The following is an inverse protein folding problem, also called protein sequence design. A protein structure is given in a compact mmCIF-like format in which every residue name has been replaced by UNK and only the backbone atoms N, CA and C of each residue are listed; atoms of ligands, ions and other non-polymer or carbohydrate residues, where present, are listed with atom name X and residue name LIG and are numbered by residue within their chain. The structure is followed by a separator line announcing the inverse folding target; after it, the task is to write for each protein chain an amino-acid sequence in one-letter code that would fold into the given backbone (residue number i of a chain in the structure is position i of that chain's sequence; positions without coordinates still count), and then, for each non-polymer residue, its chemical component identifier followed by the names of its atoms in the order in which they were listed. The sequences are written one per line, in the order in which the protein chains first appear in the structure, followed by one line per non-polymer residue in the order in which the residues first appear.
data_IF_039322465733
#
_entry.id   IF_039322465733
#
_cell.length_a   1.000
_cell.length_b   1.000
_cell.length_c   1.000
_cell.angle_alpha   90.00
_cell.angle_beta   90.00
_cell.angle_gamma   90.00
#
_symmetry.space_group_name_H-M   'P 1'
#
loop_
_entity.id
_entity.type
_entity.pdbx_description
1 polymer ?
#
# COMPACT_ATOMS: atom_id res chain seq x y z
N UNK A 1 87.34 1.72 -4.97
CA UNK A 1 85.83 1.33 -4.72
C UNK A 1 85.50 1.89 -5.79
N UNK A 2 85.01 0.31 -6.68
CA UNK A 2 84.48 -0.08 -7.67
C UNK A 2 83.15 0.28 -7.81
N UNK A 3 82.40 1.04 -8.62
CA UNK A 3 81.38 1.40 -8.74
C UNK A 3 80.71 0.19 -9.69
N UNK A 4 79.68 -0.84 -9.54
CA UNK A 4 79.09 -1.51 -10.37
C UNK A 4 77.93 -1.10 -10.87
N UNK A 5 77.89 -0.63 -11.98
CA UNK A 5 76.67 -0.15 -12.77
C UNK A 5 75.86 -1.32 -12.77
N UNK A 6 74.89 -1.34 -12.71
CA UNK A 6 72.94 -2.18 -12.45
C UNK A 6 72.79 -1.87 -13.95
N UNK A 7 72.73 -2.05 -14.97
CA UNK A 7 72.70 -2.13 -16.58
C UNK A 7 70.54 -2.90 -15.99
N UNK A 8 69.82 -2.29 -16.22
CA UNK A 8 68.06 -2.43 -16.11
C UNK A 8 67.78 -3.42 -17.49
N UNK A 9 68.05 -4.97 -16.69
CA UNK A 9 67.74 -5.77 -17.65
C UNK A 9 65.75 -6.32 -17.68
N UNK A 10 65.49 -5.67 -18.86
CA UNK A 10 63.91 -5.83 -18.53
C UNK A 10 63.27 -6.55 -20.18
N UNK A 11 64.24 -7.34 -20.42
CA UNK A 11 63.71 -8.72 -21.69
C UNK A 11 64.02 -9.72 -20.62
N UNK A 12 62.31 -10.01 -20.37
CA UNK A 12 62.04 -11.53 -19.75
C UNK A 12 60.75 -11.39 -19.40
N UNK A 13 60.23 -10.45 -18.94
CA UNK A 13 59.34 -10.59 -17.70
C UNK A 13 57.57 -11.12 -18.75
N UNK A 14 57.57 -11.03 -20.09
CA UNK A 14 56.41 -11.06 -20.87
C UNK A 14 56.21 -12.28 -20.34
N UNK A 15 56.37 -13.45 -19.83
CA UNK A 15 55.65 -14.65 -19.72
C UNK A 15 55.22 -15.52 -18.82
N UNK A 16 55.32 -13.99 -17.52
CA UNK A 16 54.88 -14.78 -15.77
C UNK A 16 53.25 -14.02 -16.46
N UNK A 17 52.69 -13.60 -17.15
CA UNK A 17 51.39 -13.22 -17.36
C UNK A 17 50.72 -14.49 -18.36
N UNK A 18 51.09 -14.82 -18.50
CA UNK A 18 50.83 -16.41 -19.91
C UNK A 18 50.93 -17.61 -19.36
N UNK A 19 51.67 -18.05 -18.16
CA UNK A 19 50.90 -18.86 -17.19
C UNK A 19 50.07 -18.64 -16.10
N UNK A 20 49.37 -17.52 -16.09
CA UNK A 20 48.25 -17.34 -15.60
C UNK A 20 47.02 -16.93 -16.29
N UNK A 21 46.92 -16.91 -17.69
CA UNK A 21 46.07 -17.40 -18.45
C UNK A 21 46.05 -18.53 -18.92
N UNK A 22 47.46 -19.55 -19.46
CA UNK A 22 47.14 -20.80 -19.58
C UNK A 22 46.24 -21.92 -18.48
N UNK A 23 46.59 -21.58 -17.23
CA UNK A 23 45.76 -22.32 -15.97
C UNK A 23 44.75 -21.92 -16.19
N UNK A 24 43.82 -20.60 -16.67
CA UNK A 24 42.40 -20.71 -16.39
C UNK A 24 41.46 -21.39 -18.42
N UNK A 25 42.42 -22.25 -18.40
CA UNK A 25 42.10 -22.98 -19.77
C UNK A 25 41.84 -24.50 -19.07
N UNK A 26 42.41 -24.94 -18.03
CA UNK A 26 42.25 -25.64 -17.63
C UNK A 26 40.85 -26.09 -16.83
N UNK A 27 40.10 -27.45 -17.80
CA UNK A 27 38.91 -27.72 -17.39
C UNK A 27 37.79 -27.16 -16.27
N UNK A 28 36.71 -26.79 -16.25
CA UNK A 28 36.01 -26.59 -14.80
C UNK A 28 36.24 -27.61 -13.68
N UNK A 29 36.60 -27.78 -13.19
CA UNK A 29 36.54 -28.11 -11.61
C UNK A 29 34.98 -28.34 -11.84
N UNK A 30 34.55 -29.88 -11.33
CA UNK A 30 32.93 -30.10 -11.34
C UNK A 30 31.94 -28.82 -10.63
N UNK A 31 31.18 -28.08 -11.60
CA UNK A 31 30.97 -26.90 -10.87
C UNK A 31 28.96 -27.46 -10.22
N UNK A 32 29.32 -27.92 -8.70
CA UNK A 32 28.22 -27.83 -7.77
C UNK A 32 27.08 -26.83 -8.15
N UNK A 33 26.10 -27.81 -9.22
CA UNK A 33 24.74 -26.59 -9.34
C UNK A 33 24.07 -26.59 -8.17
N UNK A 34 24.54 -26.47 -6.77
CA UNK A 34 23.85 -26.34 -5.68
C UNK A 34 22.94 -25.23 -5.63
N UNK A 35 21.98 -24.97 -5.15
CA UNK A 35 21.26 -23.26 -5.26
C UNK A 35 21.71 -22.46 -4.21
N UNK A 36 22.57 -23.02 -3.44
CA UNK A 36 23.59 -22.08 -2.78
C UNK A 36 24.64 -21.58 -3.75
N UNK A 37 25.36 -22.33 -4.63
CA UNK A 37 26.52 -21.89 -5.31
C UNK A 37 25.98 -20.55 -6.53
N UNK A 38 24.90 -21.08 -6.97
CA UNK A 38 24.13 -20.02 -8.28
C UNK A 38 23.98 -18.68 -7.21
N UNK A 39 23.54 -19.00 -6.02
CA UNK A 39 23.64 -17.58 -5.35
C UNK A 39 24.43 -16.53 -5.15
N UNK A 40 25.75 -17.57 -4.72
CA UNK A 40 26.98 -16.64 -4.08
C UNK A 40 27.44 -16.46 -6.13
N UNK A 41 27.57 -17.13 -6.89
CA UNK A 41 27.88 -16.76 -8.47
C UNK A 41 27.26 -15.39 -8.95
N UNK A 42 25.68 -15.30 -8.48
CA UNK A 42 25.42 -14.26 -8.82
C UNK A 42 25.48 -12.80 -7.74
N UNK A 43 25.87 -13.28 -6.74
CA UNK A 43 26.19 -12.11 -6.11
C UNK A 43 27.67 -11.54 -5.99
N UNK A 44 28.21 -12.26 -6.40
CA UNK A 44 29.85 -12.18 -7.13
C UNK A 44 29.98 -11.00 -8.31
N UNK A 45 29.04 -12.41 -8.86
CA UNK A 45 29.22 -11.43 -10.49
C UNK A 45 28.30 -9.84 -10.22
N UNK A 46 27.47 -9.67 -9.39
CA UNK A 46 27.03 -8.16 -9.20
C UNK A 46 27.88 -7.04 -8.77
N UNK A 47 28.87 -7.72 -7.40
CA UNK A 47 29.96 -7.02 -6.74
C UNK A 47 30.94 -6.61 -8.12
N UNK A 48 31.17 -7.91 -8.77
CA UNK A 48 32.24 -7.70 -9.96
C UNK A 48 31.82 -6.12 -11.09
N UNK A 49 30.39 -6.65 -11.43
CA UNK A 49 29.36 -5.33 -12.75
C UNK A 49 30.10 -4.48 -11.32
N UNK A 50 29.37 -3.92 -10.01
CA UNK A 50 29.54 -3.08 -9.09
C UNK A 50 31.27 -2.34 -9.37
N UNK A 51 31.92 -2.87 -9.32
CA UNK A 51 33.12 -2.69 -9.20
C UNK A 51 33.51 -2.02 -10.30
N UNK A 52 33.10 -2.56 -11.60
CA UNK A 52 33.76 -2.12 -12.99
C UNK A 52 32.80 -1.41 -13.36
N UNK A 53 31.48 -1.20 -13.03
CA UNK A 53 30.91 0.03 -12.96
C UNK A 53 31.64 1.67 -12.52
N UNK A 54 32.01 1.81 -11.20
CA UNK A 54 32.70 1.97 -10.42
C UNK A 54 34.50 2.98 -10.84
N UNK A 55 34.96 1.61 -11.61
CA UNK A 55 36.14 2.04 -12.44
C UNK A 55 36.15 2.48 -13.76
N UNK A 56 35.04 2.19 -14.68
CA UNK A 56 34.64 2.89 -15.61
C UNK A 56 33.98 4.37 -15.61
N UNK A 57 33.76 4.94 -14.49
CA UNK A 57 33.34 6.08 -13.86
C UNK A 57 34.85 6.87 -13.74
N UNK A 58 35.41 6.20 -13.45
CA UNK A 58 37.18 7.25 -13.28
C UNK A 58 38.05 6.85 -14.49
N UNK A 59 37.44 6.11 -15.71
CA UNK A 59 38.47 6.15 -16.65
C UNK A 59 38.07 7.34 -17.48
N UNK A 60 38.71 8.10 -18.11
CA UNK A 60 38.73 8.99 -19.13
C UNK A 60 37.99 8.06 -20.88
N UNK A 61 36.90 8.12 -21.07
CA UNK A 61 36.34 6.94 -22.07
C UNK A 61 36.43 8.28 -23.55
N UNK A 62 37.01 7.46 -24.68
CA UNK A 62 37.42 8.04 -25.72
C UNK A 62 36.07 7.37 -26.72
N UNK A 63 35.84 8.22 -27.03
CA UNK A 63 34.20 8.54 -27.96
C UNK A 63 35.41 7.88 -29.19
N UNK A 64 34.03 7.08 -30.35
CA UNK A 64 34.23 6.76 -31.88
C UNK A 64 34.65 8.17 -32.28
N UNK A 65 34.16 9.38 -32.32
CA UNK A 65 34.73 11.15 -32.95
C UNK A 65 36.16 11.10 -32.64
N UNK A 66 37.19 10.18 -31.68
CA UNK A 66 38.32 10.96 -30.82
C UNK A 66 38.10 12.08 -30.19
N UNK A 67 36.62 11.88 -29.53
CA UNK A 67 36.70 12.79 -28.41
C UNK A 67 36.69 12.45 -27.00
N UNK A 68 37.31 12.53 -26.02
CA UNK A 68 37.76 12.61 -24.54
C UNK A 68 36.78 12.70 -23.61
N UNK A 69 35.97 12.18 -23.05
CA UNK A 69 34.75 12.18 -21.97
C UNK A 69 35.00 11.74 -20.89
N UNK A 70 35.19 12.58 -19.28
CA UNK A 70 35.37 12.36 -18.45
C UNK A 70 34.33 12.09 -17.61
N UNK A 71 33.65 11.34 -16.96
CA UNK A 71 32.57 10.61 -16.70
C UNK A 71 32.43 10.90 -15.35
N UNK A 72 32.35 11.91 -14.60
CA UNK A 72 32.25 12.36 -13.21
C UNK A 72 33.96 13.01 -12.62
N UNK A 73 33.67 14.33 -12.34
CA UNK A 73 35.06 15.11 -11.79
C UNK A 73 34.71 14.78 -10.15
N UNK A 74 35.83 13.86 -9.77
CA UNK A 74 36.38 13.52 -8.68
C UNK A 74 37.48 14.44 -8.67
N UNK A 75 37.97 15.35 -7.19
CA UNK A 75 39.02 16.15 -7.47
C UNK A 75 40.65 15.61 -7.88
N UNK A 76 41.38 16.29 -8.44
CA UNK A 76 42.44 15.76 -8.96
C UNK A 76 43.47 15.29 -7.66
N UNK A 77 43.94 14.01 -7.79
CA UNK A 77 45.18 13.32 -6.67
C UNK A 77 45.86 14.59 -6.21
N UNK A 78 46.42 15.49 -6.71
CA UNK A 78 47.64 16.44 -6.70
C UNK A 78 47.05 18.31 -6.48
N UNK A 79 45.44 18.27 -6.10
CA UNK A 79 44.87 19.66 -5.87
C UNK A 79 45.56 20.56 -4.86
N UNK A 80 46.07 19.95 -3.67
CA UNK A 80 46.41 20.24 -2.66
C UNK A 80 47.55 20.76 -2.31
N UNK A 81 48.67 19.57 -2.85
CA UNK A 81 49.98 20.40 -2.68
C UNK A 81 50.46 20.44 -4.38
N UNK A 82 50.01 20.06 -5.30
CA UNK A 82 50.58 19.75 -6.40
C UNK A 82 51.50 18.29 -6.59
N UNK A 83 52.03 18.66 -7.99
CA UNK A 83 52.88 17.28 -8.71
C UNK A 83 54.18 17.15 -8.10
N UNK A 84 55.32 16.91 -7.46
CA UNK A 84 56.18 16.91 -6.93
C UNK A 84 57.30 17.39 -8.22
N UNK A 85 57.06 16.87 -9.19
CA UNK A 85 57.69 16.85 -10.28
C UNK A 85 56.89 17.20 -11.54
N UNK A 86 56.62 18.49 -12.44
CA UNK A 86 55.36 18.96 -13.28
C UNK A 86 56.13 17.84 -14.52
N UNK A 87 55.47 17.10 -15.14
CA UNK A 87 55.74 16.56 -16.67
C UNK A 87 55.85 16.97 -17.19
N UNK A 88 56.55 17.69 -18.25
CA UNK A 88 56.33 18.50 -19.06
C UNK A 88 56.67 17.72 -20.66
N UNK A 89 56.00 18.03 -21.35
CA UNK A 89 55.38 17.41 -22.32
C UNK A 89 56.15 18.18 -23.57
N UNK A 90 56.49 16.85 -24.38
CA UNK A 90 57.89 17.15 -25.07
C UNK A 90 57.43 17.82 -26.56
N UNK A 91 58.49 19.00 -26.71
CA UNK A 91 58.55 19.89 -28.10
C UNK A 91 57.54 19.71 -29.50
N UNK A 92 57.26 18.30 -29.47
CA UNK A 92 56.58 17.77 -30.28
C UNK A 92 55.15 17.60 -30.28
N UNK A 93 54.68 17.96 -28.59
CA UNK A 93 53.47 17.61 -28.49
C UNK A 93 52.57 18.73 -28.18
N UNK A 94 52.69 19.47 -28.66
CA UNK A 94 52.10 20.91 -29.42
C UNK A 94 50.46 20.94 -29.06
N UNK A 95 49.86 21.77 -28.78
CA UNK A 95 48.46 21.98 -28.81
C UNK A 95 47.62 21.85 -30.17
N UNK A 96 46.94 21.09 -30.56
CA UNK A 96 46.40 21.32 -31.50
C UNK A 96 44.65 22.00 -32.14
N UNK A 97 44.47 22.51 -33.02
CA UNK A 97 42.55 23.18 -32.48
C UNK A 97 41.59 22.01 -32.31
N UNK A 98 41.15 22.37 -31.36
CA UNK A 98 40.02 21.42 -31.05
C UNK A 98 40.94 19.52 -29.92
N UNK A 99 41.82 19.46 -29.72
CA UNK A 99 42.43 18.59 -28.79
C UNK A 99 42.56 18.82 -27.79
N UNK A 100 41.66 19.98 -26.96
CA UNK A 100 41.77 20.12 -25.61
C UNK A 100 40.73 19.27 -25.09
N UNK A 101 40.41 18.64 -23.97
CA UNK A 101 39.42 17.87 -23.30
C UNK A 101 38.67 18.68 -23.24
N UNK A 102 37.25 18.07 -23.69
CA UNK A 102 35.66 19.23 -24.01
C UNK A 102 34.54 18.69 -22.84
N UNK A 103 34.52 19.22 -22.24
CA UNK A 103 33.75 18.79 -21.53
C UNK A 103 32.38 18.90 -21.79
N UNK A 104 31.86 17.76 -21.23
CA UNK A 104 30.41 17.40 -21.81
C UNK A 104 29.64 16.46 -20.77
N UNK A 105 28.45 16.90 -19.85
CA UNK A 105 27.81 16.00 -19.16
C UNK A 105 26.54 15.51 -19.96
N UNK A 106 27.25 13.60 -19.67
CA UNK A 106 25.78 13.29 -20.12
C UNK A 106 24.55 13.04 -19.66
N UNK A 107 23.77 13.11 -20.06
CA UNK A 107 22.18 13.29 -19.45
C UNK A 107 21.91 11.79 -19.65
N UNK A 108 22.32 11.47 -18.54
CA UNK A 108 21.80 9.80 -17.93
C UNK A 108 20.42 10.04 -17.55
N UNK A 109 19.77 11.20 -17.00
CA UNK A 109 18.31 11.02 -16.03
C UNK A 109 17.61 10.48 -17.14
N UNK A 110 16.74 9.30 -16.69
CA UNK A 110 15.68 8.40 -17.08
C UNK A 110 14.58 8.92 -15.95
N UNK A 111 13.81 9.90 -16.74
CA UNK A 111 12.61 10.29 -15.80
C UNK A 111 11.76 8.51 -15.79
N UNK A 112 11.22 8.42 -14.39
CA UNK A 112 10.37 7.38 -14.24
C UNK A 112 8.97 7.39 -15.45
N UNK A 113 8.41 6.84 -15.92
CA UNK A 113 7.56 7.22 -17.19
C UNK A 113 6.08 7.08 -16.18
N UNK A 114 5.68 8.19 -15.90
CA UNK A 114 4.31 8.43 -15.32
C UNK A 114 3.27 7.29 -16.00
N UNK A 115 2.20 6.61 -15.28
CA UNK A 115 0.86 5.94 -16.24
C UNK A 115 0.42 7.04 -17.29
N UNK A 116 0.52 6.31 -18.35
CA UNK A 116 -0.20 6.97 -19.36
C UNK A 116 -1.88 7.18 -19.23
N UNK A 117 -2.38 8.79 -18.90
CA UNK A 117 -3.45 8.88 -19.13
C UNK A 117 -4.11 8.76 -19.98
N UNK A 118 -5.37 7.53 -19.98
CA UNK A 118 -6.30 6.82 -20.95
C UNK A 118 -6.35 8.18 -22.30
N UNK A 119 -6.49 7.29 -23.76
CA UNK A 119 -6.65 8.34 -24.58
C UNK A 119 -7.96 8.91 -24.51
N UNK A 120 -8.24 10.17 -25.20
CA UNK A 120 -9.59 10.44 -25.19
C UNK A 120 -10.82 10.10 -25.76
N UNK A 121 -11.72 9.56 -25.40
CA UNK A 121 -13.00 8.94 -26.46
C UNK A 121 -12.68 9.52 -27.96
N UNK A 122 -12.91 8.39 -29.01
CA UNK A 122 -12.77 8.85 -30.19
C UNK A 122 -13.80 9.97 -30.52
N UNK A 123 -13.78 10.92 -31.69
CA UNK A 123 -14.97 11.61 -32.12
C UNK A 123 -16.12 10.91 -32.55
N UNK A 124 -17.01 10.61 -32.10
CA UNK A 124 -17.90 9.41 -32.07
C UNK A 124 -18.46 9.34 -33.93
N UNK A 125 -18.55 8.31 -34.79
CA UNK A 125 -19.26 8.18 -35.69
C UNK A 125 -20.52 8.93 -35.59
N UNK A 126 -21.05 10.03 -36.60
CA UNK A 126 -22.18 10.33 -36.47
C UNK A 126 -23.10 9.12 -36.33
N UNK A 127 -23.81 8.84 -35.39
CA UNK A 127 -25.02 8.18 -35.27
C UNK A 127 -25.72 8.14 -36.20
N UNK A 128 -26.19 7.60 -37.38
CA UNK A 128 -27.57 7.43 -38.40
C UNK A 128 -28.71 7.26 -37.19
N UNK A 129 -29.06 8.44 -36.33
CA UNK A 129 -30.08 7.85 -35.82
C UNK A 129 -31.28 7.90 -36.52
N UNK A 130 -32.31 7.27 -36.47
CA UNK A 130 -33.76 6.91 -37.40
C UNK A 130 -34.22 8.39 -37.50
N UNK A 131 -34.30 8.37 -38.72
CA UNK A 131 -35.31 9.40 -39.06
C UNK A 131 -36.81 10.18 -38.20
N UNK A 132 -36.93 9.00 -37.99
CA UNK A 132 -38.37 8.74 -37.25
C UNK A 132 -38.77 8.26 -35.81
N UNK A 133 -39.42 8.69 -35.07
CA UNK A 133 -39.15 8.63 -33.90
C UNK A 133 -39.86 7.16 -33.84
N UNK A 134 -40.31 6.14 -32.79
CA UNK A 134 -40.40 4.84 -33.00
C UNK A 134 -42.28 5.21 -32.67
N UNK A 135 -43.43 4.55 -33.64
CA UNK A 135 -44.35 4.70 -33.15
C UNK A 135 -45.01 3.64 -32.07
N UNK A 136 -44.80 4.83 -30.87
CA UNK A 136 -45.68 4.09 -29.59
C UNK A 136 -46.72 3.43 -29.52
N UNK A 137 -47.91 3.97 -30.61
CA UNK A 137 -49.25 3.30 -30.46
C UNK A 137 -49.04 1.74 -30.97
N UNK A 138 -48.56 1.54 -32.26
CA UNK A 138 -47.96 -0.04 -32.63
C UNK A 138 -47.81 -0.65 -31.59
N UNK A 139 -46.00 0.22 -30.90
CA UNK A 139 -44.94 -0.68 -30.15
C UNK A 139 -46.58 -1.13 -29.14
N UNK A 140 -47.20 -0.57 -28.50
CA UNK A 140 -48.09 -0.33 -27.29
C UNK A 140 -49.11 -1.66 -27.53
N UNK A 141 -49.51 -1.55 -28.75
CA UNK A 141 -50.37 -2.70 -29.83
C UNK A 141 -49.71 -4.06 -29.52
N UNK A 142 -48.39 -3.91 -30.17
CA UNK A 142 -47.62 -5.35 -30.44
C UNK A 142 -47.28 -5.91 -28.68
N UNK A 143 -46.70 -5.23 -28.48
CA UNK A 143 -46.65 -5.44 -26.88
C UNK A 143 -47.57 -5.91 -26.01
N UNK A 144 -49.19 -5.69 -26.59
CA UNK A 144 -49.96 -5.87 -25.35
C UNK A 144 -50.82 -7.42 -25.89
N UNK A 145 -50.35 -7.69 -27.08
CA UNK A 145 -50.92 -8.60 -28.36
C UNK A 145 -49.50 -10.04 -27.56
N UNK A 146 -48.95 -9.08 -27.20
CA UNK A 146 -47.65 -10.23 -26.65
C UNK A 146 -47.64 -10.67 -25.36
N UNK A 147 -48.08 -9.74 -24.39
CA UNK A 147 -48.35 -9.96 -22.94
C UNK A 147 -49.37 -10.98 -22.58
N UNK A 148 -48.45 -11.97 -22.15
CA UNK A 148 -48.77 -13.40 -21.65
C UNK A 148 -49.61 -13.18 -20.01
N UNK A 149 -51.04 -13.02 -20.02
CA UNK A 149 -51.51 -12.89 -18.97
C UNK A 149 -50.75 -13.49 -17.39
N UNK A 150 -50.70 -12.93 -16.30
CA UNK A 150 -50.14 -13.69 -15.29
C UNK A 150 -51.00 -14.92 -14.90
N UNK A 151 -50.89 -16.49 -15.06
CA UNK A 151 -51.52 -17.29 -14.36
C UNK A 151 -51.76 -16.68 -12.62
N UNK A 152 -53.05 -16.97 -12.86
CA UNK A 152 -52.99 -16.73 -10.94
C UNK A 152 -52.61 -17.81 -10.12
N UNK A 153 -52.52 -17.35 -8.92
CA UNK A 153 -51.81 -18.39 -8.03
C UNK A 153 -52.69 -19.75 -7.88
N UNK A 154 -52.09 -20.68 -7.51
CA UNK A 154 -52.79 -22.19 -7.48
C UNK A 154 -53.73 -21.92 -6.04
N UNK A 155 -54.90 -22.02 -6.55
CA UNK A 155 -56.09 -21.82 -5.16
C UNK A 155 -56.52 -23.64 -5.00
N UNK A 156 -57.10 -23.67 -3.43
CA UNK A 156 -57.78 -24.52 -3.49
C UNK A 156 -59.28 -23.94 -3.07
N UNK A 157 -60.24 -24.85 -2.38
CA UNK A 157 -61.57 -24.44 -2.04
C UNK A 157 -61.94 -26.17 -1.36
N UNK A 158 -61.86 -26.03 0.12
CA UNK A 158 -62.00 -26.79 1.16
C UNK A 158 -63.51 -26.72 1.83
N UNK A 159 -63.91 -25.66 1.76
CA UNK A 159 -65.31 -24.58 2.45
C UNK A 159 -66.51 -25.10 1.48
N UNK A 160 -67.62 -25.32 2.13
CA UNK A 160 -69.15 -25.54 1.14
C UNK A 160 -69.61 -24.24 0.71
N UNK A 161 -69.27 -22.79 1.40
CA UNK A 161 -69.46 -21.95 0.68
C UNK A 161 -68.90 -21.36 -0.63
N UNK A 162 -67.56 -21.92 -0.60
CA UNK A 162 -66.75 -21.91 -1.98
C UNK A 162 -65.33 -20.80 -1.15
N UNK A 163 -65.01 -20.59 -0.85
CA UNK A 163 -63.85 -19.71 0.37
C UNK A 163 -62.56 -20.22 -0.32
N UNK A 164 -61.96 -19.35 -1.21
CA UNK A 164 -60.52 -19.86 -1.99
C UNK A 164 -59.60 -19.14 -1.08
N UNK A 165 -58.55 -20.38 -1.02
CA UNK A 165 -57.54 -20.38 -0.23
C UNK A 165 -56.07 -20.62 -1.04
N UNK A 166 -55.28 -20.05 -0.97
CA UNK A 166 -53.52 -20.27 -1.71
C UNK A 166 -53.24 -21.68 -1.48
N UNK A 167 -53.11 -22.10 -2.54
CA UNK A 167 -52.42 -23.53 -2.24
C UNK A 167 -50.78 -22.84 -2.02
N UNK A 168 -49.92 -22.25 -2.50
CA UNK A 168 -48.80 -21.80 -1.70
C UNK A 168 -48.90 -21.22 -0.23
N UNK A 169 -47.78 -21.75 0.47
CA UNK A 169 -47.80 -21.71 1.62
C UNK A 169 -48.90 -22.05 2.97
N UNK A 170 -49.95 -23.01 2.40
CA UNK A 170 -50.94 -23.37 2.94
C UNK A 170 -50.71 -24.17 4.00
N UNK A 171 -49.31 -25.05 4.21
CA UNK A 171 -49.12 -26.08 4.67
C UNK A 171 -49.25 -27.56 3.38
N UNK A 172 -50.52 -27.79 2.96
CA UNK A 172 -50.75 -28.50 2.38
C UNK A 172 -50.24 -29.14 0.99
N UNK A 173 -48.74 -28.05 0.49
CA UNK A 173 -47.64 -28.57 -0.46
C UNK A 173 -46.67 -28.84 0.08
N UNK A 174 -45.74 -29.52 -0.10
CA UNK A 174 -44.10 -29.87 0.65
C UNK A 174 -43.19 -28.50 0.09
N UNK A 175 -43.32 -27.56 0.39
CA UNK A 175 -42.75 -26.43 -0.66
C UNK A 175 -40.93 -25.74 -0.28
N UNK A 176 -40.50 -26.45 1.10
CA UNK A 176 -39.38 -25.66 1.19
C UNK A 176 -38.59 -27.64 0.90
N UNK A 177 -39.46 -28.82 0.44
CA UNK A 177 -38.33 -29.67 0.76
C UNK A 177 -38.07 -29.81 -1.11
N UNK A 178 -38.17 -29.30 -1.76
CA UNK A 178 -38.15 -29.26 -3.60
C UNK A 178 -37.29 -28.06 -3.36
N UNK A 179 -36.89 -27.10 -2.75
CA UNK A 179 -35.81 -25.90 -2.78
C UNK A 179 -34.94 -26.20 -3.54
N UNK A 180 -34.08 -25.84 -4.48
CA UNK A 180 -32.72 -26.40 -4.82
C UNK A 180 -31.72 -26.24 -3.73
N UNK A 181 -32.17 -25.31 -2.90
CA UNK A 181 -30.71 -25.13 -1.54
C UNK A 181 -31.08 -25.66 -0.09
N UNK A 182 -32.46 -26.61 -0.41
CA UNK A 182 -32.76 -27.60 1.09
C UNK A 182 -31.48 -28.41 0.87
N UNK A 183 -31.05 -28.07 3.01
CA UNK A 183 -29.81 -28.71 2.86
C UNK A 183 -28.38 -27.93 2.56
N UNK A 184 -28.60 -27.07 2.11
CA UNK A 184 -27.18 -26.54 1.68
C UNK A 184 -27.33 -25.45 2.60
N UNK A 185 -26.12 -24.84 3.28
CA UNK A 185 -25.78 -23.67 3.93
C UNK A 185 -25.92 -22.14 3.14
N UNK A 186 -26.99 -21.82 3.78
CA UNK A 186 -26.88 -20.11 3.62
C UNK A 186 -25.73 -19.43 3.19
N UNK A 187 -25.77 -19.10 2.15
CA UNK A 187 -25.12 -17.92 1.42
C UNK A 187 -24.63 -16.81 2.89
N UNK A 188 -25.43 -16.25 3.58
CA UNK A 188 -25.02 -15.67 4.92
C UNK A 188 -23.82 -16.17 5.78
N UNK A 189 -24.57 -17.54 6.31
CA UNK A 189 -23.77 -18.20 7.43
C UNK A 189 -21.90 -18.08 6.82
N UNK A 190 -22.04 -18.29 5.34
CA UNK A 190 -20.68 -18.63 4.83
C UNK A 190 -19.91 -17.11 4.89
N UNK A 191 -20.78 -16.03 4.94
CA UNK A 191 -20.30 -14.38 4.52
C UNK A 191 -20.07 -13.99 5.98
N UNK A 192 -20.60 -14.66 7.36
CA UNK A 192 -20.56 -14.21 8.83
C UNK A 192 -18.76 -15.12 8.97
N UNK A 193 -19.28 -16.20 8.69
CA UNK A 193 -17.66 -17.11 9.00
C UNK A 193 -16.22 -16.56 8.36
N UNK A 194 -16.76 -15.84 7.38
CA UNK A 194 -15.59 -15.57 6.75
C UNK A 194 -14.99 -14.22 7.47
N UNK A 195 -15.95 -13.40 7.48
CA UNK A 195 -16.09 -12.12 8.10
C UNK A 195 -15.33 -12.32 9.69
N UNK A 196 -15.69 -12.97 10.17
CA UNK A 196 -15.42 -13.63 12.39
C UNK A 196 -13.68 -13.77 11.61
N UNK A 197 -13.26 -15.08 10.48
CA UNK A 197 -11.58 -15.16 10.44
C UNK A 197 -11.28 -13.79 10.36
N UNK A 198 -11.60 -13.26 9.60
CA UNK A 198 -10.73 -11.87 8.88
C UNK A 198 -10.67 -11.30 9.90
N UNK A 199 -12.06 -10.87 11.15
CA UNK A 199 -11.81 -10.48 12.04
C UNK A 199 -10.72 -11.03 13.25
N UNK A 200 -10.77 -12.32 13.56
CA UNK A 200 -10.06 -12.50 14.38
C UNK A 200 -8.07 -12.78 13.73
N UNK A 201 -8.39 -12.45 12.47
CA UNK A 201 -6.41 -12.59 11.62
C UNK A 201 -6.70 -11.33 12.25
N UNK A 202 -6.94 -9.80 12.06
CA UNK A 202 -6.65 -8.91 12.56
C UNK A 202 -6.30 -8.92 14.11
N UNK A 203 -7.16 -9.64 14.69
CA UNK A 203 -6.46 -9.33 16.33
C UNK A 203 -5.54 -9.62 16.32
N UNK A 204 -5.39 -10.81 16.38
CA UNK A 204 -4.38 -11.71 16.00
C UNK A 204 -2.80 -11.16 16.08
N UNK A 205 -3.11 -10.82 14.48
CA UNK A 205 -1.93 -9.74 14.30
C UNK A 205 -1.16 -8.35 15.08
N UNK A 206 -2.50 -8.31 15.79
CA UNK A 206 -2.58 -7.09 16.37
C UNK A 206 -1.78 -7.30 17.81
N UNK A 207 -2.73 -8.34 18.50
CA UNK A 207 -1.73 -8.87 19.70
C UNK A 207 -0.34 -8.84 19.74
N UNK A 208 0.16 -9.89 18.09
CA UNK A 208 1.74 -9.82 17.87
C UNK A 208 2.23 -8.65 17.80
N UNK A 209 1.98 -7.45 16.97
CA UNK A 209 2.67 -6.34 17.18
C UNK A 209 2.60 -5.82 18.41
N UNK A 210 1.73 -5.75 19.15
CA UNK A 210 1.52 -5.33 20.23
C UNK A 210 2.81 -6.14 21.33
N UNK A 211 2.81 -7.38 21.36
CA UNK A 211 3.84 -8.22 21.96
C UNK A 211 5.02 -7.83 21.37
N UNK A 212 5.60 -7.96 20.15
CA UNK A 212 6.31 -7.45 19.84
C UNK A 212 6.98 -5.62 20.24
N UNK A 213 6.40 -5.20 20.21
CA UNK A 213 6.37 -3.39 20.75
C UNK A 213 7.00 -3.68 21.89
N UNK A 214 6.00 -4.49 22.72
CA UNK A 214 6.64 -4.35 24.47
C UNK A 214 7.24 -5.92 24.93
N UNK A 215 8.43 -5.68 23.74
CA UNK A 215 9.49 -6.62 24.12
C UNK A 215 10.35 -5.60 25.55
N UNK A 216 10.03 -5.83 26.79
CA UNK A 216 11.02 -5.55 27.48
C UNK A 216 10.03 -5.20 29.01
N UNK A 217 8.77 -5.81 28.99
CA UNK A 217 8.48 -6.02 30.08
C UNK A 217 7.85 -7.88 30.74
N UNK A 218 9.06 -8.25 31.58
CA UNK A 218 8.15 -9.51 32.00
C UNK A 218 7.16 -9.39 32.75
N UNK A 219 5.77 -9.83 32.34
CA UNK A 219 4.21 -9.71 33.52
C UNK A 219 3.09 -9.53 32.51
N UNK A 220 2.86 -9.23 31.34
CA UNK A 220 1.52 -9.01 30.77
C UNK A 220 1.08 -10.05 30.06
N UNK A 221 1.00 -11.32 30.63
CA UNK A 221 0.25 -12.39 30.20
C UNK A 221 -0.58 -13.23 30.91
N UNK A 222 -1.32 -12.51 31.44
CA UNK A 222 -2.32 -13.26 32.31
C UNK A 222 -3.34 -12.46 31.91
N UNK A 223 -4.65 -13.17 31.21
CA UNK A 223 -5.72 -12.94 30.90
C UNK A 223 -6.70 -12.73 31.95
N UNK A 224 -7.13 -11.60 32.90
CA UNK A 224 -7.98 -11.43 34.29
C UNK A 224 -9.07 -12.36 33.55
N UNK A 225 -9.43 -13.49 34.10
CA UNK A 225 -10.29 -14.10 34.43
C UNK A 225 -11.22 -13.31 35.68
N UNK A 226 -12.56 -12.82 35.44
CA UNK A 226 -13.35 -11.80 35.87
C UNK A 226 -13.79 -11.58 37.85
N UNK A 227 -12.69 -13.01 38.31
CA UNK A 227 -12.55 -12.99 39.46
C UNK A 227 -11.53 -11.52 40.46
N UNK A 228 -10.76 -10.96 39.76
CA UNK A 228 -9.44 -10.56 40.26
C UNK A 228 -9.25 -8.92 39.99
N UNK A 229 -10.50 -8.43 40.09
CA UNK A 229 -10.83 -7.16 39.88
C UNK A 229 -11.03 -6.21 41.15
N UNK A 230 -11.10 -7.10 42.40
CA UNK A 230 -11.82 -6.62 43.55
C UNK A 230 -10.38 -5.91 44.81
N UNK A 231 -9.04 -6.53 44.41
CA UNK A 231 -7.90 -5.73 45.07
C UNK A 231 -7.24 -5.47 45.04
N UNK A 232 -6.85 -3.90 45.24
CA UNK A 232 -5.64 -3.55 45.32
C UNK A 232 -4.70 -3.51 43.90
N UNK A 233 -4.75 -2.26 43.25
CA UNK A 233 -3.51 -1.84 42.49
C UNK A 233 -3.47 -0.31 42.23
N UNK A 234 -2.73 0.48 42.66
CA UNK A 234 -2.52 1.55 42.37
C UNK A 234 -2.37 2.23 40.88
N UNK A 235 -2.75 2.92 40.30
CA UNK A 235 -2.44 3.14 38.43
C UNK A 235 -1.48 3.78 38.79
N UNK A 236 -0.46 2.87 37.44
CA UNK A 236 0.79 3.23 36.87
C UNK A 236 0.94 4.40 37.06
N UNK A 237 1.67 5.07 37.71
CA UNK A 237 2.39 6.42 37.70
C UNK A 237 3.10 6.93 36.78
N UNK A 238 2.74 7.89 36.07
CA UNK A 238 3.59 8.33 34.69
C UNK A 238 3.78 9.79 34.79
N UNK A 239 5.28 10.28 34.44
CA UNK A 239 5.39 11.64 35.48
C UNK A 239 5.32 12.89 34.26
N UNK A 240 4.36 13.51 35.27
CA UNK A 240 3.73 14.86 34.71
C UNK A 240 2.33 14.94 33.90
N UNK A 241 1.75 13.48 34.39
CA UNK A 241 0.56 13.14 34.30
C UNK A 241 -0.28 12.49 35.59
N UNK A 242 -1.34 13.41 35.69
CA UNK A 242 -2.49 13.13 36.62
C UNK A 242 -3.52 12.15 36.21
N UNK A 243 -3.84 11.28 36.93
CA UNK A 243 -5.22 10.04 37.13
C UNK A 243 -6.37 11.17 37.32
N UNK A 244 -7.12 11.14 36.32
CA UNK A 244 -8.83 11.99 36.52
C UNK A 244 -9.23 11.56 37.79
N UNK A 245 -9.95 11.88 38.54
CA UNK A 245 -10.54 11.85 39.82
C UNK A 245 -12.15 11.30 39.14
N UNK A 246 -12.72 10.42 39.96
CA UNK A 246 -14.25 9.66 39.62
C UNK A 246 -15.30 11.10 39.75
N UNK A 247 -14.81 12.11 40.61
CA UNK A 247 -15.75 12.97 40.75
C UNK A 247 -16.06 13.92 39.61
N UNK A 248 -14.98 14.46 39.02
CA UNK A 248 -14.70 15.26 37.87
C UNK A 248 -14.67 14.10 37.00
N UNK A 249 -14.74 13.56 36.37
CA UNK A 249 -15.37 12.34 35.61
C UNK A 249 -16.63 12.41 35.26
N UNK A 250 -17.72 12.35 36.34
CA UNK A 250 -18.98 12.40 36.60
C UNK A 250 -19.92 13.78 35.66
N UNK A 251 -18.89 14.74 36.67
CA UNK A 251 -19.17 16.25 35.92
C UNK A 251 -19.24 16.32 34.71
N UNK A 252 -18.22 16.21 33.93
CA UNK A 252 -17.81 15.96 32.33
C UNK A 252 -19.16 14.94 32.34
N UNK A 253 -19.07 14.22 32.08
CA UNK A 253 -20.56 12.69 31.33
C UNK A 253 -21.64 13.46 31.77
N UNK A 254 -21.65 14.47 32.67
CA UNK A 254 -23.33 14.62 32.97
C UNK A 254 -23.18 15.96 31.87
N UNK A 255 -22.30 17.02 31.99
CA UNK A 255 -21.98 17.97 30.82
C UNK A 255 -22.39 17.42 29.69
N UNK A 256 -21.44 16.74 28.59
CA UNK A 256 -21.44 15.85 27.67
C UNK A 256 -23.06 15.48 27.66
N UNK A 257 -23.87 14.73 28.62
CA UNK A 257 -25.19 14.19 28.02
C UNK A 257 -26.21 15.25 28.22
N UNK A 258 -25.44 16.57 28.60
CA UNK A 258 -26.27 17.10 28.72
C UNK A 258 -26.31 18.35 27.28
N UNK A 259 -25.78 18.43 26.81
CA UNK A 259 -24.55 18.92 25.24
C UNK A 259 -25.94 17.93 24.20
N UNK A 260 -25.32 17.01 24.60
CA UNK A 260 -26.44 15.58 23.69
C UNK A 260 -27.47 16.12 23.27
N UNK A 261 -28.02 16.42 24.58
CA UNK A 261 -29.61 16.42 25.16
C UNK A 261 -29.95 17.98 24.22
N UNK A 262 -29.27 18.94 24.35
CA UNK A 262 -29.59 20.42 23.48
C UNK A 262 -29.35 20.27 22.24
N UNK A 263 -28.35 19.44 22.17
CA UNK A 263 -28.13 19.24 20.00
C UNK A 263 -29.63 18.76 19.35
N UNK A 264 -29.30 17.06 20.20
CA UNK A 264 -30.10 16.46 19.84
C UNK A 264 -31.83 17.32 19.73
N UNK A 265 -32.18 18.25 20.53
CA UNK A 265 -33.50 19.30 20.16
C UNK A 265 -33.31 19.99 19.48
N UNK A 266 -32.02 20.77 18.84
CA UNK A 266 -31.97 21.44 17.82
C UNK A 266 -31.97 20.46 16.50
N UNK A 267 -32.15 19.64 16.75
CA UNK A 267 -31.56 18.83 15.71
C UNK A 267 -33.71 18.19 15.07
N UNK A 268 -33.98 17.86 16.16
CA UNK A 268 -35.65 17.32 16.22
C UNK A 268 -36.61 19.04 15.83
N UNK A 269 -36.16 19.67 16.29
CA UNK A 269 -36.75 21.02 15.82
C UNK A 269 -36.36 21.40 14.11
N UNK A 270 -35.51 20.61 13.55
CA UNK A 270 -35.10 21.42 12.17
C UNK A 270 -36.69 21.06 11.18
N UNK A 271 -36.29 21.87 10.48
CA UNK A 271 -37.45 21.53 8.81
C UNK A 271 -37.09 20.51 8.40
N UNK A 272 -38.22 19.63 8.49
CA UNK A 272 -37.97 18.06 7.51
C UNK A 272 -37.70 18.76 5.73
N UNK A 273 -38.40 19.76 5.53
CA UNK A 273 -37.95 19.92 4.08
C UNK A 273 -36.52 20.77 4.19
N UNK A 274 -35.33 19.66 3.38
CA UNK A 274 -34.21 19.79 3.35
C UNK A 274 -33.69 21.05 1.83
N UNK A 275 -34.51 21.88 1.61
CA UNK A 275 -34.17 22.35 0.06
C UNK A 275 -33.31 23.37 -0.41
N UNK A 276 -32.30 23.70 0.70
CA UNK A 276 -31.36 24.48 0.71
C UNK A 276 -30.31 24.14 1.00
N UNK A 277 -29.29 24.55 0.53
CA UNK A 277 -27.93 24.32 0.56
C UNK A 277 -27.50 25.03 1.81
N UNK A 278 -27.76 26.00 3.15
CA UNK A 278 -27.36 26.19 4.24
C UNK A 278 -28.19 25.08 5.32
N UNK A 279 -29.65 24.71 4.69
CA UNK A 279 -30.37 23.31 5.65
C UNK A 279 -29.49 22.38 5.29
N UNK A 280 -29.30 22.26 4.21
CA UNK A 280 -28.14 20.93 4.13
C UNK A 280 -26.79 21.00 5.02
N UNK A 281 -25.73 22.25 4.98
CA UNK A 281 -24.60 22.42 5.80
C UNK A 281 -25.18 22.19 7.22
N UNK A 282 -25.99 23.18 7.66
CA UNK A 282 -26.47 22.65 9.04
C UNK A 282 -26.93 21.54 9.65
N UNK A 283 -27.49 21.05 8.98
CA UNK A 283 -27.70 19.58 9.35
C UNK A 283 -26.58 18.66 9.35
N UNK A 284 -25.70 18.15 8.29
CA UNK A 284 -24.57 17.76 8.53
C UNK A 284 -23.47 17.94 9.63
N UNK A 285 -23.83 19.38 9.90
CA UNK A 285 -22.81 20.38 10.82
C UNK A 285 -23.58 19.42 12.26
N UNK A 286 -24.28 19.21 12.59
CA UNK A 286 -25.53 19.18 13.66
C UNK A 286 -25.19 17.44 14.01
N UNK A 287 -24.88 16.40 12.72
CA UNK A 287 -25.12 15.06 12.79
C UNK A 287 -23.42 14.37 13.27
N UNK A 288 -22.52 15.65 12.53
CA UNK A 288 -21.06 15.35 13.47
C UNK A 288 -20.93 15.57 14.19
N UNK A 289 -21.58 16.71 14.99
CA UNK A 289 -21.03 17.47 16.18
C UNK A 289 -22.17 16.33 17.44
N UNK A 290 -23.23 15.55 16.75
CA UNK A 290 -23.73 14.71 17.74
C UNK A 290 -23.09 13.46 17.86
N UNK A 291 -22.62 13.39 16.87
CA UNK A 291 -21.60 11.51 16.62
C UNK A 291 -20.22 12.19 17.57
N UNK A 292 -20.17 13.05 17.87
CA UNK A 292 -18.94 13.46 18.58
C UNK A 292 -18.83 13.67 19.70
N UNK A 293 -20.19 14.16 20.23
CA UNK A 293 -20.52 13.64 21.82
C UNK A 293 -20.61 12.36 21.92
N UNK A 294 -21.24 11.64 21.26
CA UNK A 294 -21.67 10.14 21.44
C UNK A 294 -20.72 9.15 21.55
N UNK A 295 -19.83 10.07 21.08
CA UNK A 295 -18.49 9.65 20.89
C UNK A 295 -17.29 9.28 22.15
N UNK A 296 -17.27 10.72 22.50
CA UNK A 296 -16.27 10.98 23.71
C UNK A 296 -17.70 11.00 25.02
N UNK A 297 -18.83 10.31 25.05
CA UNK A 297 -19.27 9.85 26.09
C UNK A 297 -18.65 8.30 26.56
N UNK A 298 -18.76 7.74 25.15
CA UNK A 298 -18.64 6.46 25.05
C UNK A 298 -16.77 5.78 25.33
N UNK A 299 -15.95 6.81 24.73
CA UNK A 299 -14.51 6.82 25.43
C UNK A 299 -14.23 6.88 26.77
N UNK A 300 -15.38 8.03 27.29
CA UNK A 300 -14.89 8.09 29.02
C UNK A 300 -15.93 7.31 29.53
N UNK A 301 -16.88 6.92 28.93
CA UNK A 301 -17.39 5.46 29.93
C UNK A 301 -16.40 4.06 29.70
N UNK A 302 -16.39 3.14 28.41
CA UNK A 302 -15.49 2.45 28.29
C UNK A 302 -14.15 2.27 28.78
N UNK A 303 -13.14 3.49 29.11
CA UNK A 303 -12.09 4.03 29.60
C UNK A 303 -11.84 3.63 30.80
N UNK A 304 -11.43 2.82 31.84
CA UNK A 304 -11.26 2.36 33.43
C UNK A 304 -10.63 3.71 33.90
N UNK A 305 -9.45 4.32 33.25
CA UNK A 305 -8.24 4.85 33.78
C UNK A 305 -7.95 5.81 32.45
N UNK A 306 -7.77 7.19 32.62
CA UNK A 306 -7.96 8.69 32.06
C UNK A 306 -6.80 9.34 32.90
N UNK A 307 -5.38 9.71 31.77
CA UNK A 307 -4.73 10.67 32.44
C UNK A 307 -5.12 11.72 31.81
N UNK A 308 -4.64 12.80 32.64
CA UNK A 308 -4.95 14.01 32.40
C UNK A 308 -3.32 15.52 32.68
N UNK A 309 -2.88 16.08 31.49
CA UNK A 309 -1.70 16.40 31.20
C UNK A 309 -1.61 17.63 32.55
N UNK A 310 -1.15 17.51 33.56
CA UNK A 310 -0.45 18.76 34.51
C UNK A 310 -0.09 20.05 33.95
N UNK A 311 -0.15 20.35 32.58
CA UNK A 311 0.32 21.70 31.50
C UNK A 311 -0.32 21.98 31.04
#
# INVERSE_FOLDING_TARGET
MSLVYITHHDENIFDCEQEFLNQAISKPSRIYNTKTAIKGARFAKSLRDRLQVEDKKHSIMLQNDGMLILTDAKKAHHRTMGCAHTPVDPPCAYLRKNQGIKWRRENNHVCPKGEKMPPLPGLGTKRTEPIMAPNFIRRNIQCAKRTVPCPPPPRYIDTPVGTRHNLLNSGLLPQFICRKDFGKVPIYLKKTKKMLAEMNAICAKEQARLMELCRGVKGFTKTPTAAAISAARAPPEVPGMRVMDQKERNEILEGLRHSLTEMTKQYQSMSLLIDSVAKVQRKGKLESDLRQVEQDILLLETSPIIYVSLY
#
